data_IF_551287001918
#
_entry.id   IF_551287001918
#
_cell.length_a   1.000
_cell.length_b   1.000
_cell.length_c   1.000
_cell.angle_alpha   90.00
_cell.angle_beta   90.00
_cell.angle_gamma   90.00
#
_symmetry.space_group_name_H-M   'P 1'
#
loop_
_entity.id
_entity.type
_entity.pdbx_description
1 polymer ?
#
# COMPACT_ATOMS: atom_id res chain seq x y z
N UNK A 1 -4.49 -32.45 -13.24
CA UNK A 1 -4.22 -32.11 -11.80
C UNK A 1 -5.45 -30.76 -12.09
N UNK A 2 -6.60 -30.47 -11.26
CA UNK A 2 -7.00 -29.18 -11.58
C UNK A 2 -7.11 -27.91 -12.12
N UNK A 3 -6.75 -27.93 -13.34
CA UNK A 3 -6.60 -26.32 -13.37
C UNK A 3 -7.73 -25.22 -13.14
N UNK A 4 -8.69 -25.51 -12.57
CA UNK A 4 -9.78 -24.37 -12.58
C UNK A 4 -9.76 -23.71 -11.52
N UNK A 5 -9.60 -23.99 -10.07
CA UNK A 5 -9.32 -23.01 -8.92
C UNK A 5 -8.57 -21.91 -8.70
N UNK A 6 -7.34 -23.00 -8.62
CA UNK A 6 -5.58 -22.71 -8.82
C UNK A 6 -5.30 -21.45 -9.76
N UNK A 7 -5.98 -21.73 -11.16
CA UNK A 7 -5.48 -20.63 -11.81
C UNK A 7 -6.21 -19.40 -12.00
N UNK A 8 -7.46 -19.40 -11.41
CA UNK A 8 -8.61 -18.50 -11.09
C UNK A 8 -8.11 -17.71 -10.13
N UNK A 9 -7.71 -18.50 -8.54
CA UNK A 9 -7.21 -17.50 -7.49
C UNK A 9 -5.63 -17.02 -7.86
N UNK A 10 -5.24 -17.22 -8.52
CA UNK A 10 -3.63 -16.40 -9.43
C UNK A 10 -4.10 -15.20 -9.62
N UNK A 11 -4.58 -15.48 -10.45
CA UNK A 11 -5.28 -14.43 -11.74
C UNK A 11 -5.77 -13.35 -10.43
N UNK A 12 -7.23 -13.33 -9.44
CA UNK A 12 -7.98 -12.70 -8.97
C UNK A 12 -6.27 -12.31 -8.28
N UNK A 13 -5.37 -13.02 -7.07
CA UNK A 13 -4.38 -12.11 -6.22
C UNK A 13 -3.49 -11.44 -7.40
N UNK A 14 -3.17 -11.85 -8.52
CA UNK A 14 -2.51 -11.01 -9.02
C UNK A 14 -3.05 -9.70 -9.84
N UNK A 15 -4.44 -9.70 -10.53
CA UNK A 15 -4.64 -8.47 -10.22
C UNK A 15 -4.68 -7.44 -8.97
N UNK A 16 -5.44 -8.46 -7.69
CA UNK A 16 -5.68 -7.28 -6.98
C UNK A 16 -3.80 -6.71 -6.24
N UNK A 17 -2.89 -7.43 -6.85
CA UNK A 17 -1.30 -6.53 -6.58
C UNK A 17 -1.44 -5.58 -7.77
N UNK A 18 -1.68 -5.91 -8.79
CA UNK A 18 -1.18 -5.22 -9.85
C UNK A 18 -2.02 -3.48 -10.11
N UNK A 19 -3.19 -3.92 -9.45
CA UNK A 19 -4.33 -3.23 -9.29
C UNK A 19 -3.87 -1.65 -8.24
N UNK A 20 -3.60 -2.58 -7.09
CA UNK A 20 -3.81 -2.30 -5.62
C UNK A 20 -2.19 -1.51 -5.58
N UNK A 21 -1.28 -2.02 -5.81
CA UNK A 21 0.06 -1.42 -6.01
C UNK A 21 0.57 0.02 -6.55
N UNK A 22 -0.03 0.35 -7.62
CA UNK A 22 -0.28 1.92 -8.69
C UNK A 22 -0.79 2.57 -7.70
N UNK A 23 -1.77 2.30 -7.14
CA UNK A 23 -3.04 3.05 -5.75
C UNK A 23 -1.58 3.41 -4.92
N UNK A 24 -1.15 2.80 -4.29
CA UNK A 24 -0.48 2.71 -3.49
C UNK A 24 0.35 3.58 -3.47
N UNK A 25 1.44 3.60 -4.22
CA UNK A 25 2.84 4.79 -4.93
C UNK A 25 2.12 5.83 -5.21
N UNK A 26 0.73 5.90 -5.93
CA UNK A 26 0.67 6.75 -6.56
C UNK A 26 0.19 7.95 -5.14
N UNK A 27 -0.80 7.61 -4.43
CA UNK A 27 -1.03 8.04 -3.07
C UNK A 27 -0.17 8.30 -2.18
N UNK A 28 0.76 7.38 -2.28
CA UNK A 28 2.25 7.85 -1.26
C UNK A 28 2.87 9.05 -1.35
N UNK A 29 2.81 9.37 -2.91
CA UNK A 29 3.63 10.37 -3.09
C UNK A 29 2.43 11.75 -3.10
N UNK A 30 1.27 11.43 -3.12
CA UNK A 30 0.40 12.93 -2.39
C UNK A 30 0.77 12.96 -1.28
N UNK A 31 0.33 12.31 -0.52
CA UNK A 31 0.69 11.96 0.76
C UNK A 31 2.15 12.70 1.56
N UNK A 32 3.07 11.94 0.95
CA UNK A 32 4.24 13.41 1.25
C UNK A 32 4.56 14.18 0.94
N UNK A 33 4.49 14.74 -0.72
CA UNK A 33 3.84 16.12 -1.13
C UNK A 33 3.32 17.27 0.18
N UNK A 34 1.84 16.22 0.64
CA UNK A 34 1.18 17.45 1.19
C UNK A 34 1.30 17.34 2.37
N UNK A 35 2.40 16.41 2.98
CA UNK A 35 3.09 16.43 4.30
C UNK A 35 4.58 18.01 4.23
N UNK A 36 5.17 17.54 3.24
CA UNK A 36 6.57 18.96 2.70
C UNK A 36 5.50 20.29 3.17
N UNK A 37 4.48 20.38 1.94
CA UNK A 37 3.42 21.24 1.94
C UNK A 37 2.92 21.72 3.12
N UNK A 38 2.82 21.37 3.62
CA UNK A 38 1.60 21.19 5.22
C UNK A 38 3.23 21.82 6.66
N UNK A 39 3.95 21.37 6.08
CA UNK A 39 5.22 21.09 7.04
C UNK A 39 4.85 20.29 8.19
N UNK A 40 4.16 18.95 7.99
CA UNK A 40 3.65 18.42 8.98
C UNK A 40 4.89 17.54 9.15
N UNK A 41 5.21 17.32 10.93
CA UNK A 41 6.35 16.59 11.25
C UNK A 41 6.39 15.25 10.58
N UNK A 42 7.10 14.87 9.93
CA UNK A 42 7.37 13.16 9.88
C UNK A 42 8.26 12.65 11.19
N UNK A 43 7.89 11.30 11.13
CA UNK A 43 8.13 10.11 12.04
C UNK A 43 9.39 10.28 11.68
N UNK A 44 10.90 9.63 12.77
CA UNK A 44 11.87 9.14 12.23
C UNK A 44 12.13 8.13 11.36
N UNK A 45 12.86 8.51 10.34
CA UNK A 45 12.83 7.15 9.48
C UNK A 45 12.07 7.15 8.35
N UNK A 46 11.39 8.15 8.24
CA UNK A 46 10.13 8.25 7.11
C UNK A 46 10.37 10.10 6.09
N UNK A 47 11.18 10.24 6.41
CA UNK A 47 11.81 11.77 6.18
C UNK A 47 12.21 11.89 4.08
N UNK A 48 12.68 10.49 4.04
CA UNK A 48 13.17 10.30 2.49
C UNK A 48 11.64 9.87 2.05
N UNK A 49 10.69 9.69 2.03
CA UNK A 49 9.71 9.04 1.29
C UNK A 49 9.73 7.40 1.01
N UNK A 50 10.50 7.33 1.36
CA UNK A 50 11.18 5.64 1.17
C UNK A 50 9.65 4.53 1.28
N UNK A 51 10.68 3.44 1.77
CA UNK A 51 9.95 2.20 2.29
C UNK A 51 9.33 2.44 3.98
N UNK A 52 9.93 3.34 4.67
CA UNK A 52 9.60 3.24 5.77
C UNK A 52 8.57 4.36 6.20
N UNK A 53 8.57 5.07 5.03
CA UNK A 53 7.39 5.78 4.93
C UNK A 53 6.11 5.43 4.65
N UNK A 54 6.48 4.62 3.42
CA UNK A 54 5.23 3.42 3.46
C UNK A 54 4.78 3.01 4.09
N UNK A 55 5.36 1.92 5.10
CA UNK A 55 5.09 1.19 5.93
C UNK A 55 4.70 1.81 7.23
N UNK A 56 4.92 2.68 7.26
CA UNK A 56 4.31 4.01 8.53
C UNK A 56 2.88 4.41 8.20
N UNK A 57 2.87 4.28 6.86
CA UNK A 57 1.69 4.95 7.01
C UNK A 57 0.22 3.78 6.46
N UNK A 58 1.07 2.46 6.40
CA UNK A 58 0.42 1.44 6.06
C UNK A 58 0.10 1.05 7.53
N UNK A 59 0.32 1.51 8.51
CA UNK A 59 0.19 1.38 9.78
C UNK A 59 -0.77 2.35 10.52
N UNK A 60 -1.73 3.49 9.64
CA UNK A 60 -2.17 4.46 9.69
C UNK A 60 -1.46 5.57 10.69
N UNK A 61 -0.39 5.29 10.99
CA UNK A 61 0.65 6.45 11.69
C UNK A 61 0.24 7.89 11.75
N UNK A 62 -0.13 7.87 10.21
CA UNK A 62 -0.31 9.63 9.53
C UNK A 62 -1.72 9.75 10.56
N UNK A 63 -2.52 9.43 11.02
CA UNK A 63 -3.71 9.93 11.60
C UNK A 63 -3.48 10.91 13.32
N UNK A 64 -2.38 10.57 13.38
CA UNK A 64 -1.55 11.62 14.60
C UNK A 64 -1.83 12.91 14.36
N UNK A 65 -1.60 13.10 13.26
CA UNK A 65 -0.85 14.65 12.38
C UNK A 65 -2.81 15.70 12.04
N UNK A 66 -3.50 14.58 12.51
CA UNK A 66 -5.16 14.98 12.51
C UNK A 66 -5.76 16.11 11.96
N UNK A 67 -4.48 15.71 9.97
CA UNK A 67 -5.08 16.83 8.77
C UNK A 67 -6.10 15.77 7.60
N UNK A 68 -7.11 16.25 7.48
CA UNK A 68 -7.68 15.47 6.95
C UNK A 68 -7.57 15.48 5.09
N UNK A 69 -6.42 16.26 4.82
CA UNK A 69 -6.09 15.65 3.10
C UNK A 69 -4.97 14.74 3.11
N UNK A 70 -4.46 14.73 4.30
CA UNK A 70 -3.45 13.78 4.74
C UNK A 70 -3.75 12.39 5.26
N UNK A 71 -5.05 12.27 5.67
CA UNK A 71 -6.04 11.15 6.28
C UNK A 71 -6.73 10.67 5.02
N UNK A 72 -6.80 11.37 4.01
CA UNK A 72 -7.30 10.52 2.94
C UNK A 72 -6.34 10.52 1.90
N UNK A 73 -5.24 11.04 1.18
CA UNK A 73 -4.06 10.53 0.55
C UNK A 73 -3.54 9.44 1.46
N UNK A 74 -3.02 9.33 2.35
CA UNK A 74 -2.36 8.47 3.56
C UNK A 74 -3.40 7.25 3.45
N UNK A 75 -4.42 7.11 4.26
CA UNK A 75 -5.34 6.98 4.28
C UNK A 75 -6.11 5.71 2.65
N UNK A 76 -5.80 6.31 1.85
CA UNK A 76 -5.87 5.36 0.53
C UNK A 76 -4.54 4.33 0.25
N UNK A 77 -3.56 5.23 0.60
CA UNK A 77 -2.47 4.31 0.47
C UNK A 77 -2.48 3.57 1.68
N UNK A 78 -2.33 3.38 2.85
CA UNK A 78 -2.63 2.58 3.64
C UNK A 78 -3.39 1.24 3.05
N UNK A 79 -4.74 1.34 2.73
CA UNK A 79 -5.46 0.14 2.23
C UNK A 79 -5.04 -0.34 1.22
N UNK A 80 -4.78 0.31 -0.33
CA UNK A 80 -3.97 -0.13 -0.87
C UNK A 80 -2.63 -0.99 -0.92
N UNK A 81 -1.86 -0.55 -0.01
CA UNK A 81 -0.90 -1.02 0.70
C UNK A 81 -0.84 -2.64 1.07
N UNK A 82 -1.88 -2.72 1.83
CA UNK A 82 -2.28 -4.25 2.31
C UNK A 82 -2.74 -4.64 1.38
N UNK A 83 -3.59 -4.20 0.34
CA UNK A 83 -4.29 -5.37 -0.47
C UNK A 83 -3.32 -5.53 -1.59
N UNK A 84 -2.08 -4.84 -1.95
CA UNK A 84 -0.74 -5.13 -2.48
C UNK A 84 -0.19 -5.91 -1.95
N UNK A 85 -0.52 -5.89 -1.04
CA UNK A 85 0.73 -6.84 -0.20
C UNK A 85 0.31 -8.29 -0.30
N UNK A 86 -1.34 -8.28 0.30
CA UNK A 86 -2.03 -9.45 0.30
C UNK A 86 -1.95 -10.24 -1.55
N UNK A 87 -2.09 -8.98 -2.28
CA UNK A 87 -2.31 -10.13 -3.39
C UNK A 87 -0.54 -10.37 -3.82
N UNK A 88 0.08 -9.28 -3.77
CA UNK A 88 1.76 -10.41 -3.78
C UNK A 88 1.63 -11.52 -2.86
N UNK A 89 1.62 -11.92 -1.68
CA UNK A 89 1.54 -13.05 -0.95
C UNK A 89 0.97 -14.09 -0.96
N UNK A 90 -0.24 -14.01 -2.06
CA UNK A 90 -1.51 -14.81 -2.57
C UNK A 90 -1.06 -15.62 -3.75
N UNK A 91 -0.12 -14.61 -4.80
CA UNK A 91 0.19 -15.25 -5.81
C UNK A 91 1.43 -15.57 -5.11
N UNK A 92 2.46 -15.72 -4.36
CA UNK A 92 3.83 -16.68 -4.42
C UNK A 92 3.34 -17.85 -3.66
N UNK A 93 2.33 -17.93 -2.50
CA UNK A 93 1.56 -18.65 -2.22
C UNK A 93 1.28 -19.92 -3.09
N UNK A 94 0.76 -19.14 -4.16
CA UNK A 94 -0.57 -19.84 -5.23
C UNK A 94 0.78 -20.98 -6.38
N UNK A 95 2.11 -19.83 -6.64
CA UNK A 95 3.09 -20.39 -7.11
C UNK A 95 3.64 -21.69 -6.62
N UNK A 96 3.89 -21.32 -5.31
CA UNK A 96 4.55 -22.16 -4.76
C UNK A 96 3.74 -23.47 -3.87
N UNK A 97 2.46 -23.74 -3.92
CA UNK A 97 1.62 -24.52 -3.78
C UNK A 97 1.48 -25.69 -5.51
N UNK A 98 1.47 -24.88 -6.60
CA UNK A 98 1.18 -25.83 -7.85
C UNK A 98 2.42 -26.69 -8.21
#
# INVERSE_FOLDING_TARGET
MGTGAGSLLLFLFLGLAGSAAPAHFGFRVLAFRHQLDKQIAFAPGTEDGGWGYSWWLMRWKHRAANDTNLNFFAGITAGSGWLSLVGAVGVVALIALQ
#
